data_IF_234925083575
#
_entry.id   IF_234925083575
#
_cell.length_a   1.000
_cell.length_b   1.000
_cell.length_c   1.000
_cell.angle_alpha   90.00
_cell.angle_beta   90.00
_cell.angle_gamma   90.00
#
_symmetry.space_group_name_H-M   'P 1'
#
loop_
_entity.id
_entity.type
_entity.pdbx_description
1 polymer ?
#
# COMPACT_ATOMS: atom_id res chain seq x y z
N UNK A 1 -22.38 -3.27 -25.53
CA UNK A 1 -21.76 -2.30 -24.78
C UNK A 1 -20.44 -2.87 -24.39
N UNK A 2 -19.30 -1.80 -24.15
CA UNK A 2 -18.16 -2.06 -23.71
C UNK A 2 -18.16 -2.62 -22.19
N UNK A 3 -17.13 -4.03 -21.98
CA UNK A 3 -17.07 -4.03 -20.96
C UNK A 3 -16.07 -3.66 -19.83
N UNK A 4 -16.95 -3.24 -18.27
CA UNK A 4 -16.25 -2.58 -17.81
C UNK A 4 -14.37 -2.76 -17.34
N UNK A 5 -13.66 -2.46 -17.53
CA UNK A 5 -12.36 -2.11 -17.89
C UNK A 5 -11.40 -2.55 -16.43
N UNK A 6 -10.52 -3.43 -16.02
CA UNK A 6 -9.58 -3.55 -14.60
C UNK A 6 -8.38 -3.43 -14.90
N UNK A 7 -7.48 -2.55 -14.87
CA UNK A 7 -6.29 -2.59 -14.23
C UNK A 7 -6.02 -3.36 -13.20
N UNK A 8 -4.84 -4.34 -13.38
CA UNK A 8 -3.46 -4.88 -11.98
C UNK A 8 -2.81 -4.36 -12.44
N UNK A 9 -2.47 -3.17 -11.17
CA UNK A 9 -1.17 -2.32 -11.62
C UNK A 9 -0.58 -2.91 -10.33
N UNK A 10 1.11 -3.22 -10.54
CA UNK A 10 2.28 -3.12 -9.84
C UNK A 10 3.60 -3.23 -9.65
N UNK A 11 4.00 -3.15 -8.64
CA UNK A 11 5.45 -2.59 -8.18
C UNK A 11 6.34 -4.20 -7.92
N UNK A 12 6.85 -4.34 -8.05
CA UNK A 12 7.92 -5.79 -7.56
C UNK A 12 9.61 -5.64 -7.81
N UNK A 13 10.37 -5.50 -7.26
CA UNK A 13 11.60 -5.16 -6.70
C UNK A 13 11.90 -7.14 -7.42
N UNK A 14 11.28 -8.05 -6.20
CA UNK A 14 12.27 -9.41 -6.05
C UNK A 14 11.20 -10.91 -6.91
N UNK A 15 10.21 -10.42 -7.18
CA UNK A 15 9.18 -11.11 -8.21
C UNK A 15 7.84 -11.50 -7.32
N UNK A 16 7.75 -11.42 -5.98
CA UNK A 16 6.49 -11.63 -5.20
C UNK A 16 5.44 -10.87 -5.81
N UNK A 17 5.19 -9.94 -5.74
CA UNK A 17 4.12 -8.91 -5.87
C UNK A 17 3.92 -9.00 -7.81
N UNK A 18 4.62 -9.69 -8.07
CA UNK A 18 4.32 -9.58 -9.77
C UNK A 18 3.90 -11.29 -9.78
N UNK A 19 4.18 -12.11 -9.07
CA UNK A 19 3.44 -13.48 -8.90
C UNK A 19 1.63 -13.92 -8.40
N UNK A 20 1.64 -12.70 -7.45
CA UNK A 20 0.61 -12.43 -6.76
C UNK A 20 -0.30 -11.92 -7.81
N UNK A 21 0.30 -10.85 -8.66
CA UNK A 21 -0.90 -10.25 -9.66
C UNK A 21 -0.92 -11.25 -10.51
N UNK A 22 -0.10 -12.11 -11.10
CA UNK A 22 -0.62 -13.43 -11.78
C UNK A 22 -1.69 -13.70 -11.61
N UNK A 23 -1.39 -14.38 -10.04
CA UNK A 23 -3.25 -14.98 -9.83
C UNK A 23 -4.55 -14.10 -9.27
N UNK A 24 -3.66 -12.55 -9.15
CA UNK A 24 -5.20 -11.75 -9.06
C UNK A 24 -6.00 -11.82 -10.54
N UNK A 25 -4.99 -11.45 -11.93
CA UNK A 25 -5.41 -11.65 -12.61
C UNK A 25 -6.10 -13.06 -13.09
N UNK A 26 -5.63 -14.23 -12.95
CA UNK A 26 -6.52 -15.42 -13.37
C UNK A 26 -7.85 -15.17 -12.09
N UNK A 27 -8.15 -14.60 -10.98
CA UNK A 27 -9.12 -14.64 -10.40
C UNK A 27 -10.37 -13.38 -11.40
N UNK A 28 -9.74 -12.35 -11.95
CA UNK A 28 -10.68 -11.64 -12.55
C UNK A 28 -11.58 -11.70 -14.16
N UNK A 29 -10.08 -13.22 -14.82
CA UNK A 29 -10.41 -13.23 -15.85
C UNK A 29 -11.62 -14.39 -15.54
N UNK A 30 -11.65 -15.18 -14.58
CA UNK A 30 -13.20 -15.97 -14.18
C UNK A 30 -14.50 -14.85 -14.48
N UNK A 31 -14.29 -13.52 -14.34
CA UNK A 31 -15.57 -12.76 -14.83
C UNK A 31 -15.64 -12.55 -16.30
N UNK A 32 -16.67 -12.99 -16.89
CA UNK A 32 -16.51 -12.79 -18.53
C UNK A 32 -17.06 -11.38 -18.92
N UNK A 33 -17.31 -11.02 -17.95
CA UNK A 33 -18.26 -9.41 -18.44
C UNK A 33 -17.36 -8.24 -17.83
N UNK A 34 -15.86 -8.18 -17.61
CA UNK A 34 -15.15 -7.26 -17.52
C UNK A 34 -13.89 -7.50 -18.38
N UNK A 35 -13.23 -6.52 -18.61
CA UNK A 35 -11.58 -6.85 -19.51
C UNK A 35 -10.75 -6.36 -18.51
N UNK A 36 -9.98 -7.09 -18.47
CA UNK A 36 -8.65 -6.91 -17.73
C UNK A 36 -7.13 -6.63 -18.11
N UNK A 37 -6.10 -6.25 -18.31
CA UNK A 37 -5.28 -5.71 -17.96
C UNK A 37 -3.90 -5.17 -17.29
N UNK A 38 -2.40 -5.97 -17.38
CA UNK A 38 -1.94 -5.89 -16.24
C UNK A 38 -0.65 -4.86 -16.62
N UNK A 39 -0.61 -3.72 -15.59
CA UNK A 39 0.95 -3.04 -16.08
C UNK A 39 1.31 -3.37 -14.39
N UNK A 40 2.52 -2.39 -14.88
CA UNK A 40 3.95 -2.25 -13.71
C UNK A 40 4.09 -0.87 -13.12
N UNK A 41 4.14 -0.31 -12.25
CA UNK A 41 4.22 1.42 -11.88
C UNK A 41 5.66 1.59 -12.59
N UNK A 42 6.05 2.71 -12.67
CA UNK A 42 7.64 2.87 -13.33
C UNK A 42 8.65 2.70 -12.27
N UNK A 43 9.67 2.21 -12.46
CA UNK A 43 10.49 2.00 -11.59
C UNK A 43 11.50 3.66 -11.35
N UNK A 44 11.73 3.78 -10.10
CA UNK A 44 12.75 4.87 -9.72
C UNK A 44 14.05 5.27 -9.61
N UNK A 45 14.65 3.64 -9.25
CA UNK A 45 15.82 3.09 -9.10
C UNK A 45 16.71 2.67 -10.15
N UNK A 46 18.00 3.64 -10.42
CA UNK A 46 18.71 3.20 -11.29
C UNK A 46 19.33 1.95 -11.57
N UNK A 47 19.60 1.10 -13.05
CA UNK A 47 20.01 -0.12 -13.52
C UNK A 47 21.07 -0.44 -12.61
N UNK A 48 22.06 0.18 -12.52
CA UNK A 48 23.47 -0.27 -11.01
C UNK A 48 22.77 -0.66 -9.97
N UNK A 49 21.84 0.56 -9.42
CA UNK A 49 21.27 0.16 -8.00
C UNK A 49 20.37 -1.25 -7.96
N UNK A 50 20.01 -1.57 -9.09
CA UNK A 50 18.86 -2.95 -9.47
C UNK A 50 19.69 -4.11 -9.34
N UNK A 51 20.72 -3.75 -10.23
CA UNK A 51 21.90 -5.18 -10.11
C UNK A 51 22.41 -4.94 -8.76
N UNK A 52 22.72 -4.33 -8.06
CA UNK A 52 23.66 -4.38 -6.68
C UNK A 52 22.42 -4.59 -5.66
N UNK A 53 21.25 -4.64 -6.32
CA UNK A 53 20.01 -5.32 -5.18
C UNK A 53 19.73 -6.80 -5.74
N UNK A 54 20.50 -6.99 -6.29
CA UNK A 54 20.18 -8.35 -7.23
C UNK A 54 18.22 -8.76 -7.05
N UNK A 55 17.85 -7.17 -8.17
CA UNK A 55 16.33 -7.32 -8.58
C UNK A 55 16.20 -8.49 -9.39
N UNK A 56 14.98 -8.52 -9.44
CA UNK A 56 14.33 -10.17 -10.60
C UNK A 56 14.47 -9.28 -11.73
N UNK A 57 14.63 -9.73 -12.91
CA UNK A 57 14.48 -9.81 -14.39
C UNK A 57 13.24 -9.06 -14.66
N UNK A 58 13.79 -7.46 -15.11
CA UNK A 58 12.08 -6.83 -15.73
C UNK A 58 10.79 -8.19 -16.18
N UNK A 59 9.72 -8.05 -15.66
CA UNK A 59 9.12 -9.03 -16.97
C UNK A 59 8.29 -8.51 -18.16
N UNK A 60 8.19 -8.70 -19.12
CA UNK A 60 7.23 -8.25 -20.48
C UNK A 60 6.48 -7.73 -19.87
N UNK A 61 6.16 -7.29 -18.95
CA UNK A 61 4.47 -6.11 -18.63
C UNK A 61 5.12 -4.77 -19.51
N UNK A 62 3.76 -3.73 -19.63
CA UNK A 62 4.15 -2.62 -20.05
C UNK A 62 3.87 -1.85 -18.81
N UNK A 63 4.68 -0.97 -18.65
CA UNK A 63 5.04 -0.10 -17.81
C UNK A 63 3.29 1.17 -17.73
N UNK A 64 2.76 1.78 -16.80
CA UNK A 64 1.63 2.03 -16.92
C UNK A 64 2.35 3.90 -17.03
N UNK A 65 1.28 5.11 -17.80
CA UNK A 65 1.65 6.06 -17.60
C UNK A 65 0.23 6.97 -16.75
N UNK A 66 0.59 7.68 -16.04
CA UNK A 66 -0.62 7.93 -15.14
C UNK A 66 -2.10 8.57 -15.79
N UNK A 67 -1.78 8.95 -16.68
CA UNK A 67 -3.28 9.40 -17.58
C UNK A 67 -3.89 8.28 -18.21
N UNK A 68 -3.51 6.91 -18.50
CA UNK A 68 -3.94 5.63 -18.65
C UNK A 68 -4.86 5.67 -17.71
N UNK A 69 -4.88 5.82 -16.27
CA UNK A 69 -5.60 5.34 -14.84
C UNK A 69 -6.89 5.96 -15.93
N UNK A 70 -6.99 7.47 -16.24
CA UNK A 70 -8.68 7.02 -16.39
C UNK A 70 -9.75 6.22 -17.61
N UNK A 71 -9.02 5.27 -18.11
CA UNK A 71 -9.64 4.70 -19.23
C UNK A 71 -10.34 3.37 -18.58
N UNK A 72 -9.60 2.93 -17.11
CA UNK A 72 -10.08 2.00 -16.09
C UNK A 72 -11.12 2.04 -15.46
N UNK A 73 -12.20 1.39 -14.80
CA UNK A 73 -13.42 1.86 -13.87
C UNK A 73 -12.96 0.76 -12.96
N UNK A 74 -11.63 0.23 -12.66
CA UNK A 74 -11.39 -0.70 -11.66
C UNK A 74 -9.88 -0.75 -11.69
N UNK A 75 -9.21 -0.51 -10.28
CA UNK A 75 -7.54 -1.10 -10.12
C UNK A 75 -7.18 -2.31 -9.05
N UNK A 76 -6.95 -3.48 -9.19
CA UNK A 76 -6.30 -4.12 -8.21
C UNK A 76 -4.56 -3.58 -8.16
N UNK A 77 -4.10 -2.64 -6.85
CA UNK A 77 -2.85 -1.93 -7.10
C UNK A 77 -2.20 -3.35 -6.12
N UNK A 78 -0.71 -3.65 -6.47
CA UNK A 78 0.57 -4.34 -5.89
C UNK A 78 1.37 -3.87 -5.41
N UNK A 79 1.85 -3.75 -4.40
CA UNK A 79 3.39 -3.63 -3.99
C UNK A 79 3.80 -3.92 -3.47
N UNK A 80 4.95 -4.23 -2.66
CA UNK A 80 5.62 -4.58 -1.23
C UNK A 80 5.54 -3.23 -0.55
N UNK A 81 5.84 -4.21 0.62
CA UNK A 81 5.60 -3.02 2.11
C UNK A 81 7.35 -2.39 2.11
N UNK A 82 7.44 -0.98 1.92
CA UNK A 82 8.25 -0.28 2.89
C UNK A 82 7.84 0.12 4.28
N UNK A 83 7.89 -0.36 5.25
CA UNK A 83 7.38 -0.15 6.86
C UNK A 83 5.76 0.11 7.04
N UNK A 84 5.41 -0.47 6.39
CA UNK A 84 3.76 -0.48 6.05
C UNK A 84 2.99 0.64 5.46
N UNK A 85 4.18 1.16 4.65
CA UNK A 85 3.77 2.21 3.46
C UNK A 85 4.35 1.43 1.82
N UNK A 86 3.39 2.68 1.11
CA UNK A 86 3.79 2.26 0.07
C UNK A 86 5.35 2.09 -0.79
N UNK A 87 6.04 1.66 -1.59
CA UNK A 87 7.29 2.15 -1.74
C UNK A 87 7.65 3.51 -2.52
N UNK A 88 8.53 3.97 -2.69
CA UNK A 88 8.78 5.62 -3.29
C UNK A 88 8.45 5.22 -5.15
N UNK A 89 8.25 4.09 -5.29
CA UNK A 89 7.62 4.06 -7.10
C UNK A 89 6.44 4.58 -7.03
N UNK A 90 5.65 3.61 -6.25
CA UNK A 90 4.30 3.95 -6.04
C UNK A 90 3.87 5.17 -5.36
N UNK A 91 4.79 5.93 -5.00
CA UNK A 91 4.39 7.11 -4.44
C UNK A 91 4.35 8.21 -5.22
N UNK A 92 5.54 8.11 -5.89
CA UNK A 92 6.37 9.19 -7.05
C UNK A 92 5.03 9.04 -8.13
N UNK A 93 4.30 7.66 -8.68
CA UNK A 93 3.78 8.17 -9.47
C UNK A 93 1.92 8.14 -9.33
N UNK A 94 1.83 8.00 -7.60
CA UNK A 94 0.33 8.80 -7.43
C UNK A 94 0.81 10.19 -7.06
N UNK A 95 1.86 10.74 -6.71
CA UNK A 95 2.27 12.08 -6.65
C UNK A 95 2.04 12.82 -8.05
N UNK A 96 2.24 12.50 -8.99
CA UNK A 96 2.11 12.72 -10.26
C UNK A 96 0.72 12.76 -10.57
N UNK A 97 -0.40 12.29 -10.05
CA UNK A 97 -1.78 12.37 -10.53
C UNK A 97 -2.13 13.63 -10.21
N UNK A 98 -1.98 14.56 -9.97
CA UNK A 98 -2.77 16.03 -9.88
C UNK A 98 -3.62 16.59 -10.58
N UNK A 99 -2.90 16.31 -12.03
CA UNK A 99 -4.00 16.75 -13.51
C UNK A 99 -5.54 15.98 -12.95
N UNK A 100 -5.15 14.59 -12.69
CA UNK A 100 -6.25 13.30 -12.42
C UNK A 100 -7.21 14.17 -11.87
N UNK A 101 -6.63 14.22 -10.84
CA UNK A 101 -7.73 14.95 -9.25
C UNK A 101 -7.79 15.87 -9.69
N UNK A 102 -7.40 16.64 -10.23
CA UNK A 102 -8.30 18.10 -10.32
C UNK A 102 -9.32 18.23 -11.78
N UNK A 103 -9.26 17.45 -11.99
CA UNK A 103 -10.86 16.77 -12.90
C UNK A 103 -11.14 16.04 -12.25
N UNK A 104 -11.13 15.42 -11.02
CA UNK A 104 -12.32 14.23 -10.84
C UNK A 104 -12.28 13.07 -11.71
N UNK A 105 -11.03 12.46 -12.50
CA UNK A 105 -10.63 12.04 -13.48
C UNK A 105 -11.00 10.35 -12.94
N UNK A 106 -10.78 10.24 -11.81
CA UNK A 106 -10.95 9.02 -10.80
C UNK A 106 -12.33 9.07 -10.23
N UNK A 107 -13.10 9.76 -9.63
CA UNK A 107 -14.04 9.46 -8.76
C UNK A 107 -14.95 9.01 -9.36
N UNK A 108 -15.50 7.63 -8.66
CA UNK A 108 -16.28 6.57 -8.37
C UNK A 108 -15.70 5.50 -9.18
N UNK A 109 -14.58 5.64 -9.50
CA UNK A 109 -13.67 4.06 -10.13
C UNK A 109 -13.47 3.45 -8.45
N UNK A 110 -13.52 2.31 -8.94
CA UNK A 110 -12.96 0.84 -7.63
C UNK A 110 -11.62 0.53 -7.62
N UNK A 111 -11.24 0.41 -6.27
CA UNK A 111 -9.83 0.13 -6.24
C UNK A 111 -9.23 -0.57 -4.86
N UNK A 112 -9.05 -2.17 -5.07
CA UNK A 112 -8.33 -3.17 -3.94
C UNK A 112 -7.12 -3.17 -4.03
N UNK A 113 -6.50 -3.27 -2.73
CA UNK A 113 -5.03 -3.34 -2.49
C UNK A 113 -4.38 -4.73 -2.33
N UNK A 114 -3.57 -5.59 -3.20
CA UNK A 114 -2.41 -6.94 -2.42
C UNK A 114 -1.17 -6.37 -2.22
N UNK A 115 -0.63 -6.92 -1.86
CA UNK A 115 1.07 -6.85 -1.11
C UNK A 115 1.48 -7.45 -0.27
N UNK A 116 3.24 -7.51 -0.95
CA UNK A 116 4.02 -8.24 -0.05
C UNK A 116 4.85 -7.57 1.28
N UNK A 117 5.30 -8.99 2.44
CA UNK A 117 5.82 -8.13 3.26
C UNK A 117 7.34 -8.86 3.25
N UNK A 118 8.12 -8.69 4.69
CA UNK A 118 9.67 -9.33 4.42
C UNK A 118 8.89 -10.32 6.25
N UNK A 119 7.87 -9.52 7.23
CA UNK A 119 7.59 -10.59 8.37
C UNK A 119 5.92 -10.51 8.36
N UNK A 120 5.84 -11.67 9.05
CA UNK A 120 4.09 -11.76 9.49
C UNK A 120 3.07 -10.45 9.85
N UNK A 121 3.62 -9.63 10.82
CA UNK A 121 2.92 -8.61 11.01
C UNK A 121 3.70 -6.68 11.21
N UNK A 122 4.86 -6.82 10.02
CA UNK A 122 5.62 -5.91 9.25
C UNK A 122 4.66 -5.08 8.36
N UNK A 123 3.61 -5.44 8.15
CA UNK A 123 2.91 -4.17 7.30
C UNK A 123 1.72 -4.41 6.06
N UNK A 124 1.42 -6.18 7.05
CA UNK A 124 0.21 -6.90 6.05
C UNK A 124 -1.00 -6.23 6.51
N UNK A 125 -1.05 -5.50 6.96
CA UNK A 125 -2.36 -4.76 7.45
C UNK A 125 -2.10 -2.76 7.27
N UNK A 126 -1.10 -2.51 7.95
CA UNK A 126 -0.53 -1.24 7.74
C UNK A 126 -0.65 -0.33 6.34
N UNK A 127 0.12 -1.43 5.60
CA UNK A 127 0.68 -0.66 3.89
C UNK A 127 -0.74 -0.47 3.30
N UNK A 128 -1.95 -1.37 3.35
CA UNK A 128 -3.19 -0.61 2.22
C UNK A 128 -4.07 0.12 3.57
N UNK A 129 -3.64 0.34 5.40
CA UNK A 129 -4.53 1.43 5.32
C UNK A 129 -3.56 2.94 5.52
N UNK A 130 -2.24 2.84 4.92
CA UNK A 130 -1.52 3.90 5.42
C UNK A 130 -1.68 4.30 3.39
N UNK A 131 -2.36 3.92 2.49
CA UNK A 131 -2.52 3.60 1.25
C UNK A 131 -3.96 4.58 1.00
N UNK A 132 -4.94 4.09 2.06
CA UNK A 132 -6.54 4.34 1.78
C UNK A 132 -6.01 6.14 1.54
N UNK A 133 -5.58 7.13 2.21
CA UNK A 133 -5.84 8.51 1.80
C UNK A 133 -6.05 8.64 0.92
N UNK A 134 -4.69 8.15 -0.40
CA UNK A 134 -4.68 8.45 -1.99
C UNK A 134 -6.25 8.31 -2.52
N UNK A 135 -6.38 6.85 -2.25
CA UNK A 135 -7.79 6.59 -2.87
C UNK A 135 -9.23 7.50 -2.60
N UNK A 136 -8.98 8.20 -1.16
CA UNK A 136 -10.05 9.10 -0.69
C UNK A 136 -9.80 10.45 -1.24
N UNK A 137 -8.67 10.60 -1.23
CA UNK A 137 -8.56 12.41 -2.19
C UNK A 137 -8.79 12.55 -3.39
N UNK A 138 -8.93 10.99 -4.50
CA UNK A 138 -8.99 10.91 -5.61
C UNK A 138 -10.91 10.27 -5.89
N UNK A 139 -11.33 10.25 -4.89
CA UNK A 139 -12.97 9.87 -4.82
C UNK A 139 -12.67 8.34 -5.34
N UNK A 140 -11.47 7.57 -5.02
CA UNK A 140 -12.00 5.79 -5.38
C UNK A 140 -12.82 5.03 -4.76
N UNK A 141 -13.41 4.20 -4.61
CA UNK A 141 -14.19 3.26 -3.96
C UNK A 141 -13.76 2.22 -3.43
N UNK A 142 -12.66 2.26 -2.34
CA UNK A 142 -12.14 1.25 -1.42
C UNK A 142 -13.09 -0.07 -1.56
N UNK A 143 -12.41 -1.51 -2.61
CA UNK A 143 -13.09 -2.52 -1.75
C UNK A 143 -12.35 -3.31 -1.41
N UNK A 144 -12.04 -4.08 -0.09
CA UNK A 144 -11.83 -4.66 1.36
C UNK A 144 -11.97 -5.81 0.08
N UNK A 145 -10.65 -6.81 0.81
CA UNK A 145 -10.76 -8.22 0.42
C UNK A 145 -12.16 -9.09 1.43
N UNK A 146 -11.71 -8.34 2.92
CA UNK A 146 -13.21 -9.71 3.91
C UNK A 146 -11.81 -10.88 3.64
N UNK A 147 -13.04 -11.94 4.43
CA UNK A 147 -12.21 -13.33 4.67
C UNK A 147 -13.10 -14.02 3.51
N UNK A 148 -12.96 -14.09 2.18
CA UNK A 148 -13.49 -15.01 1.16
C UNK A 148 -13.16 -16.21 1.35
N UNK A 149 -12.00 -16.61 2.20
CA UNK A 149 -11.08 -17.96 1.88
C UNK A 149 -10.58 -18.77 2.94
N UNK A 150 -11.32 -19.76 2.74
CA UNK A 150 -10.66 -20.48 4.41
C UNK A 150 -9.83 -20.44 4.92
N UNK A 151 -8.42 -20.83 4.00
CA UNK A 151 -7.24 -20.41 4.49
C UNK A 151 -6.68 -19.56 5.62
N UNK A 152 -8.15 -18.33 5.39
CA UNK A 152 -7.47 -17.07 6.22
C UNK A 152 -7.84 -17.48 7.57
N UNK A 153 -8.39 -18.09 7.77
CA UNK A 153 -9.10 -18.87 9.35
C UNK A 153 -7.60 -19.87 9.66
N UNK A 154 -7.25 -20.12 8.79
CA UNK A 154 -5.90 -21.41 9.00
C UNK A 154 -4.62 -21.05 10.03
N UNK A 155 -4.45 -21.80 11.24
CA UNK A 155 -3.43 -21.74 11.99
C UNK A 155 -2.17 -22.52 12.38
N UNK A 156 -2.53 -23.65 10.78
CA UNK A 156 -1.43 -24.52 11.06
C UNK A 156 -0.44 -24.04 9.97
N UNK A 157 -0.19 -23.18 9.18
CA UNK A 157 0.93 -22.48 8.75
C UNK A 157 0.79 -20.54 8.58
N UNK A 158 2.23 -20.39 8.67
CA UNK A 158 2.14 -18.68 8.50
C UNK A 158 1.49 -18.49 6.92
N UNK A 159 0.46 -17.66 6.73
CA UNK A 159 -0.36 -17.41 5.39
C UNK A 159 -0.34 -15.95 5.44
N UNK A 160 -0.18 -15.19 4.46
CA UNK A 160 -0.05 -13.65 4.05
C UNK A 160 -1.43 -13.19 4.10
N UNK A 161 -1.87 -12.01 3.68
CA UNK A 161 -2.92 -11.20 3.54
C UNK A 161 -3.83 -10.74 4.96
N UNK A 162 -4.69 -10.10 4.43
CA UNK A 162 -5.80 -9.77 5.47
C UNK A 162 -6.75 -9.53 5.24
N UNK A 163 -8.12 -9.15 5.70
CA UNK A 163 -9.02 -8.57 5.48
C UNK A 163 -9.26 -7.06 4.70
N UNK A 164 -7.86 -6.73 4.23
CA UNK A 164 -7.56 -5.56 3.60
C UNK A 164 -7.10 -5.75 2.47
N UNK A 165 -6.27 -7.37 1.81
CA UNK A 165 -6.47 -7.55 0.97
C UNK A 165 -5.25 -8.61 0.68
N UNK A 166 -5.19 -9.52 -0.56
CA UNK A 166 -4.15 -10.85 -0.26
C UNK A 166 -2.95 -9.90 0.03
N UNK A 167 -2.16 -10.99 0.57
CA UNK A 167 -0.63 -10.67 0.94
C UNK A 167 0.55 -12.05 0.54
N UNK A 168 1.69 -11.64 0.93
CA UNK A 168 2.33 -12.90 0.31
C UNK A 168 3.39 -12.65 1.46
N UNK A 169 4.19 -13.54 2.60
CA UNK A 169 5.54 -12.93 3.37
C UNK A 169 6.70 -13.38 2.54
N UNK A 170 7.15 -12.95 2.42
CA UNK A 170 8.40 -12.89 1.60
C UNK A 170 9.58 -13.73 2.60
N UNK A 171 9.55 -13.47 3.79
CA UNK A 171 10.75 -13.81 4.98
C UNK A 171 11.80 -12.71 4.93
N UNK A 172 12.76 -12.80 5.65
CA UNK A 172 14.06 -11.63 6.15
C UNK A 172 14.52 -11.00 5.36
N UNK A 173 14.44 -12.90 4.31
CA UNK A 173 15.80 -12.50 3.38
C UNK A 173 14.94 -12.04 2.08
N UNK A 174 13.88 -12.41 1.72
CA UNK A 174 12.71 -12.46 0.68
C UNK A 174 13.04 -14.11 -0.09
N UNK A 175 13.47 -15.24 0.88
CA UNK A 175 13.44 -16.14 -0.04
C UNK A 175 12.51 -17.26 -0.47
N UNK A 176 11.36 -16.39 0.62
CA UNK A 176 9.66 -17.34 0.74
C UNK A 176 8.98 -16.85 -0.67
N UNK A 177 8.73 -17.89 -1.43
CA UNK A 177 7.87 -17.46 -2.54
C UNK A 177 6.44 -17.68 -1.79
N UNK A 178 5.51 -17.34 -2.99
CA UNK A 178 4.07 -17.04 -2.67
C UNK A 178 3.60 -18.62 -2.35
N UNK A 179 3.12 -19.08 -1.27
CA UNK A 179 2.52 -20.19 -1.16
C UNK A 179 0.63 -20.67 -1.54
N UNK A 180 0.71 -21.64 -1.84
CA UNK A 180 -0.59 -21.88 -2.78
C UNK A 180 -1.50 -21.59 -1.78
N UNK A 181 -1.81 -21.40 -0.60
CA UNK A 181 -3.10 -20.46 0.02
C UNK A 181 -2.60 -18.75 -0.44
N UNK A 182 -1.99 -18.72 -0.35
CA UNK A 182 -1.68 -16.87 -0.36
C UNK A 182 -1.66 -16.67 -1.70
N UNK A 183 -1.49 -17.82 -3.07
CA UNK A 183 -1.96 -17.21 -4.40
C UNK A 183 -3.44 -17.82 -4.38
N UNK A 184 -4.48 -18.58 -3.77
CA UNK A 184 -5.53 -19.40 -3.99
C UNK A 184 -6.38 -17.54 -3.07
N UNK A 185 -6.39 -17.25 -2.23
CA UNK A 185 -6.65 -15.63 -2.10
C UNK A 185 -6.55 -14.87 -2.58
N UNK A 186 -5.03 -14.79 -3.31
CA UNK A 186 -5.36 -13.63 -4.51
C UNK A 186 -6.35 -13.71 -5.56
N UNK A 187 -6.42 -15.26 -6.08
CA UNK A 187 -7.42 -15.50 -7.16
C UNK A 187 -8.59 -14.86 -6.83
N UNK A 188 -9.32 -15.31 -5.55
CA UNK A 188 -10.35 -15.07 -4.95
C UNK A 188 -10.58 -13.65 -4.61
N UNK A 189 -10.15 -12.84 -4.74
CA UNK A 189 -9.60 -11.45 -4.58
C UNK A 189 -10.16 -10.93 -5.97
N UNK A 190 -9.09 -11.12 -6.70
CA UNK A 190 -9.88 -11.09 -8.43
C UNK A 190 -10.95 -11.13 -8.89
N UNK A 191 -11.53 -12.68 -8.33
CA UNK A 191 -12.82 -12.84 -9.03
C UNK A 191 -14.03 -11.98 -8.33
N UNK A 192 -13.78 -12.05 -6.70
CA UNK A 192 -14.79 -10.75 -6.18
C UNK A 192 -14.68 -9.72 -6.35
N UNK A 193 -13.60 -9.07 -6.50
CA UNK A 193 -13.23 -7.30 -6.96
C UNK A 193 -14.08 -7.24 -8.42
N UNK A 194 -13.71 -8.14 -9.19
CA UNK A 194 -14.43 -8.08 -10.68
C UNK A 194 -15.78 -8.53 -10.45
N UNK A 195 -16.21 -8.80 -9.62
CA UNK A 195 -17.78 -9.18 -9.68
C UNK A 195 -18.50 -7.87 -8.71
N UNK A 196 -17.49 -6.68 -7.98
CA UNK A 196 -18.09 -5.56 -7.59
C UNK A 196 -17.87 -4.70 -8.51
N UNK A 197 -17.07 -4.50 -9.30
CA UNK A 197 -16.84 -3.34 -10.86
C UNK A 197 -18.09 -3.89 -11.34
N UNK A 198 -18.28 -4.84 -11.82
CA UNK A 198 -19.55 -5.69 -12.59
C UNK A 198 -20.64 -4.29 -12.14
N UNK A 199 -21.09 -4.91 -10.68
CA UNK A 199 -22.35 -4.32 -10.07
C UNK A 199 -21.98 -2.63 -10.35
N UNK A 200 -21.24 -2.39 -9.98
CA UNK A 200 -21.10 -0.77 -9.80
C UNK A 200 -21.10 -0.17 -10.85
N UNK A 201 -20.68 -0.83 -12.27
CA UNK A 201 -20.86 0.03 -13.77
C UNK A 201 -21.59 -1.01 -14.52
N UNK A 202 -22.86 -1.06 -13.71
CA UNK A 202 -23.98 -1.84 -14.71
C UNK A 202 -24.13 -1.45 -16.19
N UNK A 203 -24.47 -2.53 -16.82
CA UNK A 203 -24.29 -2.06 -18.60
C UNK A 203 -25.90 -1.35 -18.63
N UNK A 204 -26.28 0.28 -18.23
CA UNK A 204 -27.06 0.71 -18.47
C UNK A 204 -26.77 2.73 -18.41
N UNK A 205 -27.39 2.51 -20.16
CA UNK A 205 -27.66 3.78 -21.03
C UNK A 205 -26.87 5.08 -20.38
N UNK A 206 -26.23 5.27 -21.73
CA UNK A 206 -25.83 6.68 -22.05
C UNK A 206 -24.75 7.81 -20.90
N UNK A 207 -23.67 7.87 -20.65
CA UNK A 207 -23.43 9.04 -19.49
C UNK A 207 -24.55 10.24 -19.94
N UNK A 208 -24.63 10.46 -18.54
CA UNK A 208 -25.36 11.60 -18.50
C UNK A 208 -24.18 12.90 -18.64
N UNK A 209 -24.14 13.95 -19.41
CA UNK A 209 -23.12 14.98 -19.96
C UNK A 209 -22.98 15.51 -18.43
N UNK A 210 -21.32 15.44 -18.14
CA UNK A 210 -21.18 15.85 -16.92
C UNK A 210 -20.75 17.46 -17.47
N UNK A 211 -21.82 17.77 -17.20
CA UNK A 211 -22.46 19.57 -17.01
C UNK A 211 -21.35 20.48 -16.33
N UNK A 212 -21.09 21.43 -16.78
CA UNK A 212 -19.46 22.52 -16.24
C UNK A 212 -19.61 22.54 -14.94
N UNK A 213 -18.85 21.96 -14.34
CA UNK A 213 -18.60 22.30 -13.00
C UNK A 213 -18.01 23.99 -13.33
N UNK A 214 -18.15 25.15 -12.40
CA UNK A 214 -18.09 26.82 -12.76
C UNK A 214 -16.54 26.89 -12.34
N UNK A 215 -15.74 27.45 -12.72
CA UNK A 215 -14.37 27.92 -12.31
C UNK A 215 -14.46 28.46 -10.90
N UNK A 216 -13.41 27.86 -9.86
CA UNK A 216 -13.71 28.59 -8.86
C UNK A 216 -13.34 29.91 -8.69
N UNK A 217 -13.76 31.14 -8.53
CA UNK A 217 -14.06 32.20 -8.77
C UNK A 217 -12.71 32.38 -7.61
N UNK A 218 -11.48 33.16 -8.21
CA UNK A 218 -10.44 33.05 -7.84
C UNK A 218 -10.78 34.53 -6.37
N UNK A 219 -11.14 35.03 -5.39
CA UNK A 219 -10.97 35.87 -4.40
C UNK A 219 -9.94 35.80 -4.20
N UNK A 220 -8.97 36.68 -4.69
CA UNK A 220 -7.74 37.37 -3.84
C UNK A 220 -8.00 38.27 -2.75
N UNK A 221 -7.54 37.60 -1.64
CA UNK A 221 -7.19 37.98 -0.27
C UNK A 221 -6.05 38.56 -0.79
N UNK A 222 -5.64 40.21 -0.33
CA UNK A 222 -4.17 40.83 0.13
C UNK A 222 -3.84 39.86 1.14
N UNK A 223 -2.62 39.28 0.97
CA UNK A 223 -1.15 39.01 1.55
C UNK A 223 -1.06 39.98 2.62
N UNK A 224 -1.19 40.07 3.64
CA UNK A 224 -0.12 40.97 4.48
C UNK A 224 1.18 40.97 4.50
N UNK A 225 1.79 41.91 4.48
CA UNK A 225 3.10 41.95 4.32
C UNK A 225 4.20 41.01 5.42
N UNK A 226 4.64 40.13 5.20
CA UNK A 226 5.57 39.91 6.29
C UNK A 226 6.55 40.29 6.80
N UNK A 227 6.38 40.98 7.87
CA UNK A 227 7.51 41.43 8.69
C UNK A 227 8.53 40.63 9.12
N UNK A 228 9.46 40.95 8.81
CA UNK A 228 11.02 40.36 9.10
C UNK A 228 11.57 40.36 10.67
N UNK A 229 11.34 38.90 11.22
CA UNK A 229 12.23 38.50 12.52
C UNK A 229 13.80 38.63 12.45
N UNK A 230 14.23 39.18 12.81
CA UNK A 230 15.70 39.30 13.13
C UNK A 230 15.53 38.21 14.18
N UNK A 231 16.58 37.14 13.49
CA UNK A 231 17.24 36.04 14.27
C UNK A 231 17.99 36.79 15.46
N UNK A 232 17.97 36.65 16.11
CA UNK A 232 18.85 36.82 17.47
C UNK A 232 19.95 35.91 17.44
N UNK A 233 21.65 36.39 17.66
CA UNK A 233 22.37 35.50 17.39
C UNK A 233 22.28 34.83 19.09
N UNK A 234 22.57 33.47 19.12
CA UNK A 234 22.60 32.64 20.70
C UNK A 234 23.66 32.93 20.85
N UNK A 235 24.02 32.90 22.42
CA UNK A 235 24.92 33.01 23.13
C UNK A 235 25.86 31.76 23.05
N UNK A 236 27.03 31.69 23.04
CA UNK A 236 27.41 30.34 23.29
C UNK A 236 26.90 29.66 24.74
N UNK A 237 27.07 28.30 24.74
CA UNK A 237 26.96 27.69 25.76
C UNK A 237 27.46 27.04 26.70
N UNK A 238 27.62 27.60 27.88
CA UNK A 238 28.77 27.44 28.99
C UNK A 238 29.00 25.72 29.33
N UNK A 239 29.73 25.00 29.32
CA UNK A 239 29.78 23.20 29.78
C UNK A 239 29.01 23.32 30.78
N UNK A 240 28.27 22.38 30.95
CA UNK A 240 28.04 21.82 33.16
C UNK A 240 29.31 21.27 33.69
N UNK A 241 29.45 21.39 34.68
CA UNK A 241 30.38 20.93 35.48
C UNK A 241 30.69 19.52 35.91
N UNK A 242 31.50 18.96 36.16
CA UNK A 242 31.33 17.18 35.81
C UNK A 242 31.26 17.15 37.69
N UNK A 243 30.17 16.39 37.92
CA UNK A 243 29.82 15.60 39.44
C UNK A 243 30.04 14.61 39.02
N UNK A 244 31.22 14.23 40.19
CA UNK A 244 31.78 12.52 40.72
C UNK A 244 30.38 12.06 40.58
N UNK A 245 30.31 10.75 39.80
CA UNK A 245 29.89 9.51 40.58
C UNK A 245 29.82 8.99 42.02
N UNK A 246 28.48 8.45 42.89
CA UNK A 246 29.22 7.69 43.66
C UNK A 246 29.54 6.27 43.72
N UNK A 247 30.46 5.71 44.56
CA UNK A 247 30.81 4.45 44.32
C UNK A 247 29.30 3.39 44.21
N UNK A 248 29.70 2.17 43.57
CA UNK A 248 28.66 0.97 43.39
C UNK A 248 28.57 0.23 45.16
N UNK A 249 27.43 0.15 45.69
CA UNK A 249 26.89 -0.58 46.77
C UNK A 249 26.62 -1.85 46.26
N UNK A 250 27.20 -3.01 46.56
CA UNK A 250 26.92 -4.23 46.15
C UNK A 250 25.94 -4.51 47.66
N UNK A 251 25.43 -5.53 47.08
CA UNK A 251 24.26 -6.64 47.71
C UNK A 251 22.96 -5.64 47.69
N UNK A 252 21.78 -6.84 47.53
CA UNK A 252 20.67 -7.02 48.34
C UNK A 252 19.33 -7.49 47.09
N UNK A 253 19.26 -7.28 45.91
CA UNK A 253 18.16 -6.92 45.24
C UNK A 253 17.43 -8.49 44.95
N UNK A 254 18.58 -9.40 44.77
CA UNK A 254 17.82 -10.79 44.27
C UNK A 254 17.37 -11.33 45.63
N UNK A 255 17.51 -11.22 46.78
CA UNK A 255 17.23 -11.70 47.98
C UNK A 255 16.12 -11.61 48.48
N UNK A 256 15.23 -10.51 47.31
CA UNK A 256 13.79 -10.20 47.88
C UNK A 256 13.35 -10.39 46.84
N UNK A 257 13.68 -10.87 45.52
CA UNK A 257 12.75 -11.60 44.67
C UNK A 257 12.42 -12.91 44.79
N UNK A 258 13.18 -13.51 45.46
CA UNK A 258 13.37 -15.42 46.20
C UNK A 258 12.33 -15.46 47.08
N UNK A 259 11.87 -14.33 48.09
CA UNK A 259 11.33 -14.44 49.05
C UNK A 259 9.82 -14.63 48.85
N UNK A 260 9.09 -13.86 47.55
CA UNK A 260 8.01 -13.40 47.07
C UNK A 260 7.73 -14.92 46.37
N UNK A 261 8.02 -15.42 45.33
CA UNK A 261 7.88 -16.59 44.84
C UNK A 261 7.33 -18.10 45.59
N UNK A 262 7.98 -17.70 46.97
CA UNK A 262 7.65 -19.07 47.73
C UNK A 262 6.42 -19.22 48.83
N UNK A 263 5.42 -18.03 48.78
CA UNK A 263 4.47 -17.66 49.50
C UNK A 263 3.11 -17.92 48.17
N UNK A 264 3.23 -17.80 47.04
CA UNK A 264 2.60 -18.16 46.21
C UNK A 264 2.40 -19.82 45.69
N UNK A 265 2.59 -20.73 46.07
CA UNK A 265 2.63 -21.84 45.45
C UNK A 265 3.10 -23.24 46.94
N UNK A 266 2.29 -22.28 48.08
CA UNK A 266 2.28 -23.26 49.11
C UNK A 266 0.67 -23.60 49.82
#
# INVERSE_FOLDING_TARGET
MAKPKIFVIYYSTYGHVHTMAQSIMKGVMKNENVDVEMYQFPETLGDDVLEKMHAAPKPNVPVIDVDKLAEADGFLFGFPTRFGAAPAQVKSFFDATGQLWSKGALVGKSAGLFFSTGSQHGGQESTAYSFLPHLAHHGIIYVPLGFPSPYMFENDAIVGGSAWGAGVIAGPDGSLQPTHKELEIAEIQGEKFAGVVTKLNPASETPVSADKNPEPAVVATPVAPVTEHKIAASQPVTKPAETAAPEPKKESSMRRLASRFKKIFS
#
